data_IF_798744157315
#
_entry.id   IF_798744157315
#
_cell.length_a   1.000
_cell.length_b   1.000
_cell.length_c   1.000
_cell.angle_alpha   90.00
_cell.angle_beta   90.00
_cell.angle_gamma   90.00
#
_symmetry.space_group_name_H-M   'P 1'
#
loop_
_entity.id
_entity.type
_entity.pdbx_description
1 polymer ?
#
# COMPACT_ATOMS: atom_id res chain seq x y z
N UNK A 1 11.81 2.29 -17.36
CA UNK A 1 12.65 2.17 -15.98
C UNK A 1 12.53 0.53 -15.58
N UNK A 2 13.17 0.30 -14.66
CA UNK A 2 13.04 -1.29 -13.84
C UNK A 2 12.21 -0.87 -13.06
N UNK A 3 11.27 -2.01 -12.89
CA UNK A 3 9.76 -2.01 -12.04
C UNK A 3 10.55 -1.84 -10.66
N UNK A 4 11.82 -2.32 -10.15
CA UNK A 4 11.86 -2.08 -9.11
C UNK A 4 12.24 -0.90 -8.90
N UNK A 5 13.02 0.05 -9.53
CA UNK A 5 13.17 1.54 -9.13
C UNK A 5 11.65 2.29 -9.19
N UNK A 6 10.70 2.10 -10.12
CA UNK A 6 9.86 2.58 -10.14
C UNK A 6 8.37 2.42 -8.77
N UNK A 7 8.95 0.52 -8.20
CA UNK A 7 8.23 0.45 -7.01
C UNK A 7 8.58 1.34 -5.57
N UNK A 8 10.08 1.52 -5.86
CA UNK A 8 10.91 2.45 -4.67
C UNK A 8 9.65 3.68 -4.45
N UNK A 9 9.92 3.99 -5.87
CA UNK A 9 9.24 5.65 -5.60
C UNK A 9 8.06 5.73 -5.95
N UNK A 10 6.92 4.49 -6.18
CA UNK A 10 5.51 4.30 -5.36
C UNK A 10 5.38 4.04 -3.82
N UNK A 11 6.42 3.17 -3.64
CA UNK A 11 6.32 3.19 -1.96
C UNK A 11 6.87 4.46 -0.91
N UNK A 12 7.40 5.44 -1.39
CA UNK A 12 7.99 6.67 -0.89
C UNK A 12 6.85 7.90 -1.07
N UNK A 13 5.68 7.64 -2.35
CA UNK A 13 4.16 8.17 -2.31
C UNK A 13 3.52 7.64 -1.04
N UNK A 14 3.58 6.35 -0.43
CA UNK A 14 2.81 5.91 0.28
C UNK A 14 3.42 6.40 1.71
N UNK A 15 4.56 6.51 2.07
CA UNK A 15 5.01 7.21 3.07
C UNK A 15 4.88 8.38 3.34
N UNK A 16 5.08 9.32 2.07
CA UNK A 16 4.21 11.04 1.59
C UNK A 16 3.22 11.28 2.18
N UNK A 17 2.20 10.12 1.69
CA UNK A 17 0.69 10.46 2.32
C UNK A 17 0.51 10.13 3.55
N UNK A 18 1.19 9.31 4.33
CA UNK A 18 0.70 8.96 5.44
C UNK A 18 1.25 10.18 6.18
N UNK A 19 2.38 11.01 6.37
CA UNK A 19 3.32 12.26 6.95
C UNK A 19 2.38 13.18 6.61
N UNK A 20 1.71 13.32 5.36
CA UNK A 20 0.69 14.37 4.89
C UNK A 20 -0.86 14.24 5.18
N UNK A 21 -1.18 13.31 5.51
CA UNK A 21 -2.09 12.73 6.55
C UNK A 21 -3.61 12.40 5.74
N UNK A 22 -3.06 12.06 4.30
CA UNK A 22 -3.87 12.14 3.47
C UNK A 22 -4.40 10.76 2.82
N UNK A 23 -3.43 9.50 3.51
CA UNK A 23 -3.31 8.09 3.01
C UNK A 23 -5.33 7.71 3.68
N UNK A 24 -5.71 6.91 2.08
CA UNK A 24 -7.02 6.66 2.75
C UNK A 24 -7.15 4.84 2.47
N UNK A 25 -6.25 4.43 1.42
CA UNK A 25 -6.37 2.96 1.12
C UNK A 25 -4.80 2.53 0.27
N UNK A 26 -4.24 1.72 0.94
CA UNK A 26 -3.32 0.73 -0.17
C UNK A 26 -3.85 -0.75 -0.30
N UNK A 27 -3.51 -1.28 -1.33
CA UNK A 27 -3.89 -2.24 -2.36
C UNK A 27 -2.92 -3.24 -3.29
N UNK A 28 -2.52 -4.45 -3.32
CA UNK A 28 -1.83 -4.77 -4.24
C UNK A 28 -2.96 -6.03 -5.15
N UNK A 29 -3.06 -5.86 -6.15
CA UNK A 29 -4.46 -6.46 -6.99
C UNK A 29 -3.64 -6.91 -8.42
N UNK A 30 -4.69 -7.74 -9.00
CA UNK A 30 -4.20 -8.64 -10.69
C UNK A 30 -2.73 -8.90 -10.60
N UNK A 31 -3.40 -10.20 -10.13
CA UNK A 31 -2.34 -11.42 -10.44
C UNK A 31 -2.05 -11.87 -11.64
N UNK A 32 -1.04 -12.48 -11.70
CA UNK A 32 -0.56 -13.41 -13.14
C UNK A 32 -1.20 -14.66 -12.63
N UNK A 33 -1.65 -15.48 -14.25
CA UNK A 33 -2.41 -16.73 -13.64
C UNK A 33 -3.45 -16.71 -12.62
N UNK A 34 -3.92 -18.20 -12.76
CA UNK A 34 -4.86 -18.36 -11.75
C UNK A 34 -3.88 -18.50 -10.38
N UNK A 35 -4.48 -18.35 -9.17
CA UNK A 35 -3.77 -18.19 -8.02
C UNK A 35 -4.57 -18.00 -6.86
N UNK A 36 -4.30 -18.53 -5.63
CA UNK A 36 -4.90 -18.46 -4.41
C UNK A 36 -4.97 -17.57 -3.73
N UNK A 37 -4.24 -16.56 -4.03
CA UNK A 37 -4.10 -14.94 -3.50
C UNK A 37 -4.51 -14.37 -4.39
N UNK A 38 -5.95 -13.37 -4.30
CA UNK A 38 -6.23 -12.90 -4.61
C UNK A 38 -5.89 -11.49 -4.43
N UNK A 39 -5.92 -10.68 -3.24
CA UNK A 39 -5.34 -9.76 -3.16
C UNK A 39 -4.57 -9.26 -1.51
N UNK A 40 -3.94 -8.26 -1.57
CA UNK A 40 -3.13 -7.93 -0.75
C UNK A 40 -4.21 -6.76 0.15
N UNK A 41 -4.53 -6.23 1.13
CA UNK A 41 -5.15 -4.86 1.15
C UNK A 41 -3.98 -4.53 2.82
N UNK A 42 -3.56 -3.04 2.21
CA UNK A 42 -2.70 -2.65 3.59
C UNK A 42 -3.14 -1.43 4.14
N UNK A 43 -3.56 -1.74 5.26
CA UNK A 43 -3.69 -0.91 6.68
C UNK A 43 -2.53 -0.14 7.51
N UNK A 44 -3.06 1.19 7.60
CA UNK A 44 -2.23 1.61 8.99
C UNK A 44 -2.91 0.64 9.99
N UNK A 45 -1.86 0.45 11.05
CA UNK A 45 -2.09 -0.33 12.24
C UNK A 45 -1.39 0.74 13.63
N UNK A 46 -1.52 1.15 15.00
CA UNK A 46 -1.62 2.08 15.45
C UNK A 46 -0.92 1.06 16.87
N UNK A 47 0.04 1.68 17.29
CA UNK A 47 0.80 0.12 18.57
C UNK A 47 0.73 1.22 19.66
N UNK A 48 -0.28 -0.50 20.66
CA UNK A 48 0.00 0.46 21.85
C UNK A 48 1.20 1.20 22.86
N UNK A 49 2.17 0.52 22.35
CA UNK A 49 3.67 1.13 22.76
C UNK A 49 3.75 2.73 21.88
N UNK A 50 2.66 3.18 21.40
CA UNK A 50 3.41 4.28 20.65
C UNK A 50 3.85 4.05 19.11
N UNK A 51 3.31 5.28 18.25
CA UNK A 51 4.15 4.74 16.97
C UNK A 51 2.51 4.00 16.00
N UNK A 52 3.24 3.20 14.58
CA UNK A 52 2.58 2.73 14.07
C UNK A 52 3.09 1.77 13.22
N UNK A 53 2.45 0.48 12.55
CA UNK A 53 3.02 -0.81 11.39
C UNK A 53 1.94 -0.30 10.57
N UNK A 54 2.20 -1.49 9.50
CA UNK A 54 1.15 -1.79 8.36
C UNK A 54 0.54 -3.63 8.91
N UNK A 55 -0.69 -3.43 8.75
CA UNK A 55 -1.22 -4.46 8.46
C UNK A 55 -1.60 -4.83 7.57
N UNK A 56 -1.22 -6.05 7.39
CA UNK A 56 -1.08 -6.59 5.72
C UNK A 56 -2.17 -7.84 5.90
N UNK A 57 -3.46 -7.46 5.17
CA UNK A 57 -4.35 -8.68 5.15
C UNK A 57 -4.38 -9.49 3.77
N UNK A 58 -3.49 -10.71 3.43
CA UNK A 58 -3.95 -11.47 2.26
C UNK A 58 -4.64 -12.29 2.33
N UNK A 59 -5.45 -12.10 1.27
CA UNK A 59 -7.11 -12.59 0.92
C UNK A 59 -6.85 -13.45 -0.27
N UNK A 60 -6.69 -14.85 0.24
CA UNK A 60 -7.04 -16.16 -0.14
C UNK A 60 -8.62 -16.12 -0.65
N UNK A 61 -8.43 -17.23 -1.45
CA UNK A 61 -10.13 -18.01 -2.10
C UNK A 61 -10.83 -18.07 -0.96
N UNK A 62 -10.54 -18.74 0.10
CA UNK A 62 -10.65 -19.42 1.34
C UNK A 62 -10.77 -18.58 2.74
N UNK A 63 -9.72 -17.99 2.53
CA UNK A 63 -9.04 -17.70 4.25
C UNK A 63 -8.49 -15.95 3.83
N UNK A 64 -8.36 -15.53 4.90
CA UNK A 64 -7.67 -14.33 4.91
C UNK A 64 -7.07 -14.37 6.12
N UNK A 65 -5.63 -14.00 5.94
CA UNK A 65 -4.40 -13.64 7.23
C UNK A 65 -3.99 -12.69 7.11
N UNK A 66 -3.66 -12.22 8.08
CA UNK A 66 -2.86 -11.08 8.68
C UNK A 66 -1.78 -10.59 9.21
N UNK A 67 -0.62 -10.22 8.76
CA UNK A 67 0.59 -9.87 9.35
C UNK A 67 0.46 -8.76 9.55
N UNK A 68 1.70 -8.50 10.32
CA UNK A 68 2.03 -7.02 10.88
C UNK A 68 3.40 -6.54 10.54
N UNK A 69 4.08 -5.24 10.08
CA UNK A 69 5.04 -4.97 9.82
C UNK A 69 5.34 -3.66 9.55
N UNK A 70 6.54 -3.27 10.59
CA UNK A 70 7.21 -2.19 10.37
C UNK A 70 7.00 -1.26 9.10
N UNK A 71 6.79 0.04 8.78
CA UNK A 71 7.53 0.74 7.74
C UNK A 71 8.81 0.52 7.01
N UNK A 72 9.93 -0.20 7.64
CA UNK A 72 10.93 -0.82 7.41
C UNK A 72 11.06 -1.26 6.67
N UNK A 73 10.24 -2.93 7.16
CA UNK A 73 10.00 -3.72 6.78
C UNK A 73 8.95 -4.23 5.41
N UNK A 74 7.86 -3.53 5.24
CA UNK A 74 6.58 -3.04 4.11
C UNK A 74 7.46 -3.26 2.83
N UNK A 75 8.60 -2.13 2.70
CA UNK A 75 8.81 -2.13 1.57
C UNK A 75 9.30 -3.60 0.95
N UNK A 76 9.86 -4.16 1.48
CA UNK A 76 10.95 -5.63 1.35
C UNK A 76 9.64 -6.45 0.84
N UNK A 77 8.62 -6.80 2.01
CA UNK A 77 7.14 -7.97 1.96
C UNK A 77 6.85 -7.43 0.60
N UNK A 78 6.15 -6.21 0.35
CA UNK A 78 5.24 -5.92 -0.65
C UNK A 78 5.91 -5.85 -1.77
N UNK A 79 7.02 -5.71 -1.88
CA UNK A 79 7.91 -5.99 -3.31
C UNK A 79 8.28 -7.53 -3.72
N UNK A 80 8.05 -7.73 -2.68
CA UNK A 80 8.45 -9.49 -2.98
C UNK A 80 7.03 -10.18 -3.82
N UNK A 81 5.94 -9.74 -3.50
CA UNK A 81 4.57 -10.07 -4.15
C UNK A 81 4.30 -9.68 -5.26
N UNK A 82 5.42 -8.49 -6.00
CA UNK A 82 5.54 -7.67 -7.46
C UNK A 82 6.22 -9.12 -8.05
N UNK A 83 5.55 -9.29 -9.29
CA UNK A 83 5.70 -10.21 -9.91
C UNK A 83 5.36 -11.33 -9.33
N UNK A 84 4.80 -11.34 -8.23
CA UNK A 84 4.60 -12.98 -7.64
C UNK A 84 3.40 -12.88 -6.24
N UNK A 85 2.26 -13.05 -6.81
CA UNK A 85 1.58 -12.97 -8.30
C UNK A 85 1.01 -11.39 -8.82
N UNK A 86 1.60 -10.72 -7.80
CA UNK A 86 1.06 -9.20 -8.61
C UNK A 86 1.39 -8.57 -9.31
N UNK A 87 0.52 -7.70 -10.45
CA UNK A 87 1.49 -6.95 -11.52
C UNK A 87 1.00 -5.25 -11.12
N UNK A 88 0.12 -5.34 -10.30
CA UNK A 88 -0.54 -4.01 -9.79
C UNK A 88 -0.54 -3.57 -8.45
N UNK A 89 -0.03 -2.19 -8.00
CA UNK A 89 -0.52 -1.81 -6.63
C UNK A 89 -0.92 -0.65 -6.91
N UNK A 90 -2.06 -0.17 -5.57
CA UNK A 90 -3.00 1.13 -5.71
C UNK A 90 -3.02 1.59 -4.62
N UNK A 91 -2.43 3.17 -4.67
CA UNK A 91 -2.23 3.53 -3.35
C UNK A 91 -3.55 4.90 -3.78
N UNK A 92 -4.50 5.36 -2.40
CA UNK A 92 -5.91 5.79 -2.73
C UNK A 92 -5.09 6.89 -1.83
N UNK A 93 -5.32 7.80 -1.82
CA UNK A 93 -5.28 9.62 -1.10
C UNK A 93 -6.75 10.44 -1.25
N UNK A 94 -6.74 11.08 -0.18
CA UNK A 94 -7.66 11.93 -0.36
C UNK A 94 -6.88 13.26 -1.11
N UNK A 95 -6.41 13.57 -2.31
CA UNK A 95 -5.78 14.37 -3.14
C UNK A 95 -5.62 13.65 -4.69
N UNK A 96 -5.12 12.42 -4.64
CA UNK A 96 -4.72 11.55 -6.30
C UNK A 96 -5.04 10.13 -5.59
N UNK A 97 -5.04 9.32 -6.40
CA UNK A 97 -5.06 8.02 -6.61
C UNK A 97 -3.81 7.73 -7.44
N UNK A 98 -2.85 6.90 -7.06
CA UNK A 98 -1.48 6.63 -7.70
C UNK A 98 -1.92 5.46 -7.93
N UNK A 99 -1.64 4.88 -9.40
CA UNK A 99 -1.15 3.04 -9.62
C UNK A 99 0.20 2.64 -10.06
N UNK A 100 0.90 1.44 -9.53
CA UNK A 100 1.59 1.43 -9.90
C UNK A 100 1.31 0.23 -10.70
N UNK A 101 2.21 -0.10 -11.90
CA UNK A 101 1.85 -1.60 -12.78
C UNK A 101 3.29 -1.37 -13.26
N UNK A 102 3.84 -2.91 -13.39
CA UNK A 102 4.71 -4.10 -14.26
C UNK A 102 4.44 -4.46 -15.17
N UNK A 103 4.77 -4.27 -16.31
CA UNK A 103 4.67 -5.54 -17.80
C UNK A 103 5.67 -6.23 -17.88
N UNK A 104 5.51 -7.05 -18.79
CA UNK A 104 6.04 -8.61 -18.94
C UNK A 104 7.22 -7.86 -19.37
N UNK A 105 8.07 -7.23 -19.79
CA UNK A 105 9.07 -6.73 -19.91
C UNK A 105 9.76 -6.36 -19.31
N UNK A 106 9.30 -6.14 -17.45
CA UNK A 106 9.62 -5.76 -16.23
C UNK A 106 10.03 -4.09 -16.14
N UNK A 107 9.38 -3.78 -17.28
CA UNK A 107 9.13 -2.06 -16.79
C UNK A 107 8.21 -1.47 -16.25
N UNK A 108 8.22 -0.82 -14.59
CA UNK A 108 7.17 -0.46 -14.25
C UNK A 108 7.00 1.20 -14.73
N UNK A 109 5.80 1.15 -14.03
CA UNK A 109 5.31 2.63 -14.40
C UNK A 109 4.35 2.87 -13.34
N UNK A 110 4.34 4.53 -12.87
CA UNK A 110 3.13 4.96 -12.47
C UNK A 110 2.04 5.98 -13.31
N UNK A 111 0.86 5.65 -12.61
CA UNK A 111 -0.09 7.09 -13.38
C UNK A 111 -1.30 7.54 -12.18
N UNK A 112 -1.11 8.23 -12.33
CA UNK A 112 -1.56 9.28 -11.47
C UNK A 112 -3.08 9.50 -11.69
N UNK A 113 -4.57 9.49 -11.15
CA UNK A 113 -5.37 10.26 -11.53
C UNK A 113 -6.51 10.87 -10.03
N UNK A 114 -7.62 11.63 -10.49
CA UNK A 114 -8.30 11.71 -9.53
C UNK A 114 -9.07 11.12 -8.35
N UNK A 115 -8.57 11.53 -7.16
CA UNK A 115 -8.99 11.15 -5.69
C UNK A 115 -10.50 10.01 -5.97
N UNK A 116 -10.38 8.87 -5.49
CA UNK A 116 -11.29 7.91 -5.46
C UNK A 116 -12.37 8.26 -4.05
N UNK A 117 -11.06 8.34 -2.81
CA UNK A 117 -11.69 9.23 -1.72
C UNK A 117 -11.71 10.12 -1.70
N UNK A 118 -12.98 10.70 -0.37
CA UNK A 118 -12.77 12.06 -0.19
C UNK A 118 -11.97 12.11 1.26
N UNK A 119 -11.98 11.23 1.99
CA UNK A 119 -11.74 10.85 3.44
C UNK A 119 -10.46 9.70 3.40
N UNK A 120 -9.69 10.51 4.53
CA UNK A 120 -8.47 9.71 5.14
C UNK A 120 -9.12 8.53 5.60
N UNK A 121 -8.21 7.55 5.83
CA UNK A 121 -8.43 6.19 6.25
C UNK A 121 -8.86 6.51 7.92
N UNK A 122 -9.65 5.92 9.02
CA UNK A 122 -9.96 5.84 10.04
C UNK A 122 -8.84 6.40 11.04
N UNK A 123 -8.45 5.22 10.80
CA UNK A 123 -6.80 4.87 11.51
C UNK A 123 -5.22 6.16 11.37
N UNK A 124 -5.83 6.57 9.82
CA UNK A 124 -5.05 8.21 9.97
C UNK A 124 -5.02 9.26 10.41
N UNK A 125 -6.81 9.44 10.73
CA UNK A 125 -7.41 10.03 11.37
C UNK A 125 -7.40 9.80 12.88
N UNK A 126 -7.24 9.00 13.40
CA UNK A 126 -7.05 8.72 14.66
C UNK A 126 -5.55 8.76 15.10
N UNK A 127 -4.43 8.34 14.13
CA UNK A 127 -3.44 8.80 14.32
C UNK A 127 -2.86 10.72 14.49
N UNK A 128 -3.50 10.94 13.74
CA UNK A 128 -3.39 12.55 13.17
C UNK A 128 -4.09 13.25 14.82
N UNK A 129 -5.04 12.63 15.33
CA UNK A 129 -5.71 12.95 16.81
C UNK A 129 -4.90 12.81 17.87
N UNK A 130 -4.14 11.55 17.89
CA UNK A 130 -3.06 11.29 18.97
C UNK A 130 -1.89 11.83 18.60
N UNK A 131 -1.68 12.80 17.88
CA UNK A 131 -0.49 13.07 17.59
C UNK A 131 0.82 12.45 17.29
N UNK A 132 0.50 11.36 16.50
CA UNK A 132 1.44 9.82 15.85
C UNK A 132 2.26 10.45 14.94
N UNK A 133 1.18 11.11 13.92
CA UNK A 133 2.16 12.02 12.96
C UNK A 133 1.69 13.30 13.25
N UNK A 134 2.84 14.22 13.16
CA UNK A 134 2.39 15.67 13.15
C UNK A 134 2.26 15.94 11.60
N UNK A 135 1.34 17.02 11.38
CA UNK A 135 0.68 17.92 10.46
C UNK A 135 1.52 18.80 10.80
#
# INVERSE_FOLDING_TARGET
MPYQTVFVEFYDQIISSINQGTFAKLTLAKTMGDTELKNIYVRLHILDTGGYNFALTLKYKTEEIEHFHSVDEALTVLSSYIKNPFTTALLFTTEMDLTFKVNKKNAGSLTEQMPTFKNASPVMLEMIEKGIIKL
#
